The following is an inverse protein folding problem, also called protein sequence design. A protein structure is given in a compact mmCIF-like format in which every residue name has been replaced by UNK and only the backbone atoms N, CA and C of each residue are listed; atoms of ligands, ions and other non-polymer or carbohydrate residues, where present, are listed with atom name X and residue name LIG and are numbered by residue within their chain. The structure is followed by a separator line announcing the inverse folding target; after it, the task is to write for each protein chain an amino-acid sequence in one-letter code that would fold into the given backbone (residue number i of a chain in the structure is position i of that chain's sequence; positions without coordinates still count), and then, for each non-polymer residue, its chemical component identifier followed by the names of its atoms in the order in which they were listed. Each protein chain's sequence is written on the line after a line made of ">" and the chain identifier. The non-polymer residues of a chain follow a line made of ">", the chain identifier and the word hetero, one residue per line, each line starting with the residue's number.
data_IF_633782199808
#
_entry.id   IF_633782199808
#
_cell.length_a   1.000
_cell.length_b   1.000
_cell.length_c   1.000
_cell.angle_alpha   90.00
_cell.angle_beta   90.00
_cell.angle_gamma   90.00
#
_symmetry.space_group_name_H-M   'P 1'
#
loop_
_entity.id
_entity.type
_entity.pdbx_description
1 polymer ?
#
# COMPACT_ATOMS: atom_id res chain seq x y z
N UNK A 1 14.25 0.34 0.79
CA UNK A 1 12.55 1.19 0.22
C UNK A 1 12.34 -0.24 -0.15
N UNK A 2 10.57 -0.57 0.05
CA UNK A 2 9.34 -1.95 -0.82
C UNK A 2 8.49 -1.05 -0.91
N UNK A 3 8.10 -1.00 -2.02
CA UNK A 3 6.77 -1.11 -2.99
C UNK A 3 5.96 -1.97 -2.86
N UNK A 4 4.52 -2.42 -2.40
CA UNK A 4 3.77 -3.06 -2.14
C UNK A 4 2.64 -2.66 -3.10
N UNK A 5 2.10 -3.85 -3.72
CA UNK A 5 1.32 -3.34 -4.70
C UNK A 5 -0.06 -4.13 -5.27
N UNK A 6 -1.07 -3.98 -5.26
CA UNK A 6 -2.52 -4.73 -5.27
C UNK A 6 -3.02 -4.14 -6.45
N UNK A 7 -3.16 -5.08 -7.60
CA UNK A 7 -4.24 -4.30 -8.39
C UNK A 7 -3.94 -3.18 -9.35
N UNK A 8 -4.51 -2.54 -9.40
CA UNK A 8 -4.59 -1.04 -10.05
C UNK A 8 -3.98 0.14 -8.86
N UNK A 9 -3.82 -0.50 -7.51
CA UNK A 9 -2.89 0.41 -6.35
C UNK A 9 -1.43 0.84 -6.97
N UNK A 10 -1.37 -0.36 -8.13
CA UNK A 10 0.29 -0.12 -8.47
C UNK A 10 0.30 1.40 -9.63
N UNK A 11 -0.92 2.15 -9.92
CA UNK A 11 -0.57 3.28 -10.35
C UNK A 11 -0.15 4.40 -9.94
N UNK A 12 -0.15 4.53 -8.46
CA UNK A 12 0.43 5.16 -7.76
C UNK A 12 1.99 5.53 -7.32
N UNK A 13 2.79 4.05 -7.90
CA UNK A 13 4.20 3.72 -7.60
C UNK A 13 5.42 4.04 -8.74
N UNK A 14 4.69 4.38 -9.68
CA UNK A 14 5.80 4.63 -10.55
C UNK A 14 6.96 5.89 -10.47
N UNK A 15 5.88 7.30 -10.07
CA UNK A 15 6.56 8.31 -9.65
C UNK A 15 7.23 8.09 -8.29
N UNK A 16 6.85 7.59 -7.70
CA UNK A 16 7.42 7.34 -6.13
C UNK A 16 8.65 6.25 -6.19
N UNK A 17 8.79 5.77 -7.14
CA UNK A 17 10.11 4.86 -7.95
C UNK A 17 11.55 5.09 -8.33
N UNK A 18 11.13 6.11 -9.29
CA UNK A 18 11.88 7.27 -9.62
C UNK A 18 12.18 8.09 -8.58
N UNK A 19 11.87 8.93 -8.19
CA UNK A 19 11.74 9.79 -6.65
C UNK A 19 13.00 8.77 -5.99
N UNK A 20 12.80 7.76 -5.32
CA UNK A 20 13.65 7.00 -4.61
C UNK A 20 14.68 6.89 -5.34
N UNK A 21 14.83 6.22 -6.76
CA UNK A 21 16.19 5.94 -7.23
C UNK A 21 16.87 7.93 -7.26
N UNK A 22 16.06 8.88 -7.56
CA UNK A 22 16.73 10.24 -8.39
C UNK A 22 17.38 10.46 -6.97
N UNK A 23 16.69 10.24 -5.67
CA UNK A 23 17.06 11.20 -4.74
C UNK A 23 17.68 10.22 -3.33
N UNK A 24 17.71 8.79 -3.41
CA UNK A 24 18.38 7.98 -2.38
C UNK A 24 19.20 7.05 -2.92
N UNK A 25 19.29 7.38 -4.59
CA UNK A 25 20.30 6.41 -5.41
C UNK A 25 20.15 4.64 -4.86
N UNK A 26 18.68 4.47 -4.76
CA UNK A 26 18.63 3.24 -4.26
C UNK A 26 17.13 2.85 -5.19
N UNK A 27 17.08 2.03 -6.17
CA UNK A 27 16.21 1.29 -6.40
C UNK A 27 15.27 0.35 -5.16
N UNK A 28 13.99 0.66 -5.05
CA UNK A 28 13.24 0.02 -4.21
C UNK A 28 13.21 -1.42 -4.80
N UNK A 29 12.89 -2.30 -3.62
CA UNK A 29 11.97 -3.82 -4.09
C UNK A 29 10.74 -3.55 -4.76
N UNK A 30 10.16 -4.02 -5.25
CA UNK A 30 8.65 -4.51 -5.38
C UNK A 30 8.02 -5.39 -5.79
N UNK A 31 6.89 -5.14 -5.11
CA UNK A 31 5.99 -6.65 -4.92
C UNK A 31 4.90 -5.84 -5.95
N UNK A 32 4.45 -7.09 -6.91
CA UNK A 32 3.26 -6.62 -7.36
C UNK A 32 2.66 -7.88 -7.39
N UNK A 33 1.33 -7.73 -6.13
CA UNK A 33 0.32 -8.47 -6.57
C UNK A 33 -1.24 -8.99 -6.92
N UNK A 34 -1.16 -9.41 -7.09
CA UNK A 34 -2.88 -10.18 -8.27
C UNK A 34 -3.63 -10.96 -7.74
N UNK A 35 -5.09 -11.14 -7.85
CA UNK A 35 -5.23 -12.39 -8.19
C UNK A 35 -5.26 -13.55 -9.43
N UNK A 36 -4.14 -12.91 -10.48
CA UNK A 36 -4.27 -13.28 -11.82
C UNK A 36 -2.90 -12.74 -12.13
N UNK A 37 -2.40 -13.37 -13.47
CA UNK A 37 -1.38 -12.36 -14.26
C UNK A 37 -1.84 -11.56 -14.87
N UNK A 38 -3.38 -11.42 -15.38
CA UNK A 38 -3.92 -10.59 -16.32
C UNK A 38 -4.28 -9.24 -16.02
N UNK A 39 -4.15 -9.50 -14.20
CA UNK A 39 -4.10 -8.18 -13.57
C UNK A 39 -3.01 -7.80 -12.86
N UNK A 40 -1.69 -8.43 -13.55
CA UNK A 40 -0.44 -7.67 -12.83
C UNK A 40 -0.32 -6.52 -14.29
N UNK A 41 0.04 -5.23 -13.57
CA UNK A 41 0.38 -4.11 -14.62
C UNK A 41 1.84 -3.72 -14.11
N UNK A 42 2.24 -2.64 -14.86
CA UNK A 42 3.82 -2.16 -14.61
C UNK A 42 5.02 -2.89 -13.97
N UNK A 43 5.10 -4.31 -14.59
CA UNK A 43 5.76 -5.29 -13.85
C UNK A 43 7.35 -4.63 -14.84
N UNK A 44 7.48 -4.40 -15.99
CA UNK A 44 8.19 -4.15 -16.93
C UNK A 44 8.81 -2.71 -16.96
N UNK A 45 7.32 -2.17 -16.50
CA UNK A 45 8.28 -0.32 -16.21
C UNK A 45 9.52 -0.52 -14.89
N UNK A 46 8.85 -0.85 -14.20
CA UNK A 46 9.64 -1.00 -12.81
C UNK A 46 10.70 -1.88 -13.11
N UNK A 47 10.95 -2.88 -13.62
CA UNK A 47 12.21 -3.75 -14.46
C UNK A 47 13.42 -2.69 -15.17
N UNK A 48 12.50 -1.91 -16.08
CA UNK A 48 13.42 -0.78 -16.74
C UNK A 48 13.71 -0.18 -15.58
N UNK A 49 13.39 0.46 -14.47
CA UNK A 49 14.39 1.41 -13.71
C UNK A 49 15.23 1.07 -12.98
N UNK A 50 15.55 -0.75 -13.43
CA UNK A 50 16.27 -1.23 -12.31
C UNK A 50 15.62 -1.47 -11.11
N UNK A 51 14.58 -1.60 -10.77
CA UNK A 51 14.00 -2.36 -9.43
C UNK A 51 13.61 -3.97 -9.74
N UNK A 52 13.96 -4.64 -8.53
CA UNK A 52 13.99 -5.35 -8.27
C UNK A 52 12.18 -6.25 -8.49
N UNK A 53 12.04 -6.90 -9.35
CA UNK A 53 10.09 -7.01 -9.00
C UNK A 53 10.09 -8.42 -8.81
N UNK A 54 9.27 -8.87 -7.62
CA UNK A 54 8.64 -10.05 -7.31
C UNK A 54 7.16 -10.11 -7.54
N UNK A 55 6.51 -11.13 -8.16
CA UNK A 55 5.42 -11.16 -8.26
C UNK A 55 4.37 -12.61 -7.90
N UNK A 56 3.35 -12.07 -7.18
CA UNK A 56 2.45 -12.72 -6.21
C UNK A 56 1.19 -12.80 -7.08
N UNK A 57 0.66 -13.74 -7.12
CA UNK A 57 -0.61 -13.94 -7.59
C UNK A 57 -1.63 -15.12 -7.06
N UNK A 58 -2.59 -15.00 -6.40
CA UNK A 58 -3.82 -15.88 -5.54
C UNK A 58 -4.07 -17.30 -6.57
N UNK A 59 -4.01 -17.62 -8.04
CA UNK A 59 -4.31 -18.21 -8.32
C UNK A 59 -2.88 -19.07 -8.86
N UNK A 60 -1.32 -18.25 -9.19
CA UNK A 60 -0.68 -18.88 -9.28
C UNK A 60 -0.43 -19.06 -10.65
N UNK A 61 -0.76 -18.08 -11.38
CA UNK A 61 -1.08 -18.21 -13.21
C UNK A 61 0.50 -17.51 -12.93
N UNK A 62 0.88 -16.53 -12.09
CA UNK A 62 2.18 -15.65 -12.51
C UNK A 62 3.55 -15.87 -11.12
N UNK A 63 4.17 -16.09 -11.32
CA UNK A 63 5.54 -15.45 -10.00
C UNK A 63 5.17 -16.99 -9.19
N UNK A 64 5.20 -15.90 -7.88
CA UNK A 64 4.78 -17.05 -6.75
C UNK A 64 3.03 -17.12 -6.04
N UNK A 65 2.61 -18.83 -5.95
CA UNK A 65 1.50 -18.57 -5.53
C UNK A 65 1.27 -17.78 -3.99
N UNK A 66 1.63 -16.71 -3.33
CA UNK A 66 0.88 -16.24 -2.68
C UNK A 66 0.43 -14.79 -2.18
N UNK A 67 0.00 -14.52 -1.42
CA UNK A 67 -0.31 -12.94 -1.00
C UNK A 67 0.59 -12.14 -0.73
N UNK A 68 -0.07 -10.94 -0.90
CA UNK A 68 1.28 -10.02 -0.43
C UNK A 68 1.97 -9.64 0.80
N UNK A 69 1.28 -10.11 1.76
CA UNK A 69 1.88 -10.33 2.87
C UNK A 69 2.87 -11.62 3.19
N UNK A 70 2.54 -12.53 2.59
CA UNK A 70 3.72 -13.27 2.94
C UNK A 70 4.49 -13.17 1.20
N UNK A 71 4.97 -12.58 0.75
CA UNK A 71 5.57 -12.58 -0.26
C UNK A 71 6.74 -11.03 0.18
N UNK A 72 5.73 -10.60 1.57
CA UNK A 72 6.90 -9.29 2.03
C UNK A 72 7.52 -9.95 3.12
N UNK A 73 6.81 -11.07 3.95
CA UNK A 73 7.46 -11.29 4.56
C UNK A 73 8.49 -12.39 4.47
N UNK A 74 8.88 -13.13 2.98
CA UNK A 74 9.72 -13.44 2.76
C UNK A 74 10.78 -12.55 2.37
N UNK A 75 11.01 -11.18 1.89
CA UNK A 75 12.11 -10.31 1.65
C UNK A 75 12.74 -10.09 3.27
N UNK A 76 11.50 -10.21 4.41
CA UNK A 76 12.39 -9.96 5.49
C UNK A 76 12.68 -8.51 5.70
N UNK A 77 11.76 -7.36 5.42
CA UNK A 77 11.80 -6.60 6.42
C UNK A 77 11.92 -6.52 7.58
N UNK A 78 13.34 -4.79 8.04
CA UNK A 78 13.55 -4.93 8.96
C UNK A 78 13.41 -3.31 9.83
N UNK A 79 13.97 -2.83 11.19
CA UNK A 79 13.90 -1.22 11.30
C UNK A 79 14.40 -0.37 10.44
N UNK A 80 15.14 -1.18 9.86
CA UNK A 80 15.65 0.29 8.52
C UNK A 80 14.77 0.09 7.15
N UNK A 81 14.20 -1.32 7.07
CA UNK A 81 13.00 -0.60 6.01
C UNK A 81 11.76 0.59 6.21
N UNK A 82 11.09 1.04 4.73
CA UNK A 82 10.32 1.61 4.15
C UNK A 82 9.53 1.00 3.53
N UNK A 83 8.44 0.76 4.37
CA UNK A 83 7.21 -0.37 3.50
C UNK A 83 6.20 0.88 2.72
N UNK A 84 5.89 1.09 1.48
CA UNK A 84 4.60 1.49 0.94
C UNK A 84 3.74 0.64 0.20
N UNK A 85 2.49 0.87 0.56
CA UNK A 85 1.34 -0.34 0.18
C UNK A 85 -0.15 0.38 -0.24
N UNK A 86 -0.54 0.01 -1.48
CA UNK A 86 -1.59 0.67 -1.95
C UNK A 86 -2.19 -1.04 -2.71
N UNK A 87 -3.65 -0.57 -2.49
CA UNK A 87 -4.23 -1.96 -3.29
C UNK A 87 -5.52 -2.22 -2.22
N UNK A 88 -6.21 -3.26 -2.83
CA UNK A 88 -7.26 -3.75 -1.88
C UNK A 88 -7.22 -3.67 -0.31
N UNK A 89 -7.92 -3.28 0.88
CA UNK A 89 -7.78 -3.00 2.34
C UNK A 89 -7.37 -3.82 3.11
N UNK A 90 -7.83 -5.31 2.96
CA UNK A 90 -7.52 -6.04 2.94
C UNK A 90 -6.23 -7.08 3.18
N UNK A 91 -5.65 -6.58 1.71
CA UNK A 91 -4.57 -6.44 1.51
C UNK A 91 -3.61 -5.74 2.22
N UNK A 92 -4.04 -4.26 2.29
CA UNK A 92 -3.11 -2.76 3.39
C UNK A 92 -2.95 -3.42 4.44
N UNK A 93 -4.28 -3.99 4.86
CA UNK A 93 -3.96 -3.82 6.41
C UNK A 93 -3.23 -5.64 6.56
N UNK A 94 -3.03 -7.03 6.34
CA UNK A 94 -2.61 -7.30 6.25
C UNK A 94 -0.94 -7.44 6.32
N UNK A 95 -0.78 -6.56 5.33
CA UNK A 95 0.99 -6.46 4.84
C UNK A 95 1.79 -5.61 5.85
N UNK A 96 0.51 -4.33 6.11
CA UNK A 96 0.99 -3.67 7.13
C UNK A 96 1.14 -3.85 8.53
N UNK A 97 0.43 -5.38 8.84
CA UNK A 97 0.67 -6.13 10.30
C UNK A 97 1.98 -6.89 10.00
N UNK A 98 2.52 -7.25 9.24
CA UNK A 98 4.01 -7.99 8.93
C UNK A 98 4.98 -6.50 8.50
N UNK A 99 4.67 -5.48 8.18
CA UNK A 99 5.51 -4.93 8.24
C UNK A 99 6.33 -4.14 9.61
N UNK A 100 4.85 -3.87 10.20
CA UNK A 100 4.65 -3.81 11.62
C UNK A 100 5.78 -4.53 12.46
N UNK A 101 5.14 -5.94 12.91
CA UNK A 101 5.93 -6.90 13.22
C UNK A 101 6.64 -7.03 13.12
N UNK A 102 7.93 -6.75 11.94
CA UNK A 102 8.89 -6.89 11.80
C UNK A 102 9.95 -5.93 12.46
N UNK A 103 9.07 -4.73 12.23
CA UNK A 103 9.83 -3.43 13.27
C UNK A 103 10.24 -1.93 11.98
N UNK A 104 9.50 -2.91 10.94
CA UNK A 104 9.76 -1.45 9.73
C UNK A 104 8.87 -0.21 9.67
N UNK A 105 9.16 0.61 9.13
CA UNK A 105 8.06 1.42 8.84
C UNK A 105 6.96 1.33 7.72
N UNK A 106 5.64 1.71 7.55
CA UNK A 106 4.77 1.52 6.92
C UNK A 106 3.74 2.55 6.65
N UNK A 107 3.75 2.82 5.40
CA UNK A 107 2.65 3.63 5.48
C UNK A 107 1.42 3.17 3.88
N UNK A 108 0.53 3.77 4.06
CA UNK A 108 -0.53 3.40 3.05
C UNK A 108 -0.66 4.06 2.16
N UNK A 109 -1.08 4.04 0.57
CA UNK A 109 -2.10 4.82 0.07
C UNK A 109 -3.62 4.61 0.19
N UNK A 110 -4.50 5.11 0.76
CA UNK A 110 -5.78 5.20 0.76
C UNK A 110 -6.70 5.52 -0.61
N UNK A 111 -7.47 4.81 -0.88
CA UNK A 111 -8.39 5.17 -2.17
C UNK A 111 -9.60 5.16 -1.16
N UNK A 112 -10.51 6.52 -1.30
CA UNK A 112 -11.80 6.32 -1.30
C UNK A 112 -13.04 7.12 -2.09
N UNK A 113 -14.08 6.80 -2.37
CA UNK A 113 -15.31 7.47 -2.95
C UNK A 113 -15.01 8.76 -2.53
N UNK A 114 -14.61 9.45 -3.58
CA UNK A 114 -14.92 11.02 -3.58
C UNK A 114 -16.09 11.73 -4.47
N UNK A 115 -16.87 12.93 -3.33
CA UNK A 115 -17.68 13.68 -3.89
C UNK A 115 -17.23 14.96 -4.25
N UNK A 116 -16.81 15.31 -2.97
CA UNK A 116 -16.26 16.52 -2.93
C UNK A 116 -15.11 17.22 -3.40
N UNK A 117 -13.79 15.76 -2.83
CA UNK A 117 -12.88 15.93 -3.46
C UNK A 117 -11.75 17.30 -2.53
N UNK A 118 -12.58 17.89 -1.61
CA UNK A 118 -12.06 18.94 -0.66
C UNK A 118 -12.31 18.97 0.77
N UNK A 119 -12.74 17.70 1.07
CA UNK A 119 -12.70 17.66 2.88
C UNK A 119 -13.99 18.04 3.24
N UNK A 120 -14.98 18.83 2.69
CA UNK A 120 -16.68 19.40 2.95
C UNK A 120 -17.41 18.45 3.64
N UNK A 121 -17.47 17.47 2.16
CA UNK A 121 -19.04 16.31 2.94
C UNK A 121 -18.57 15.71 3.40
N UNK A 122 -17.47 14.86 3.81
CA UNK A 122 -17.13 13.76 4.83
C UNK A 122 -17.33 12.25 4.16
N UNK A 123 -17.69 12.29 2.93
CA UNK A 123 -17.84 10.95 2.37
C UNK A 123 -16.20 9.90 2.00
N UNK A 124 -15.44 10.82 2.44
CA UNK A 124 -13.94 9.82 2.26
C UNK A 124 -13.30 9.34 3.87
N UNK A 125 -14.14 9.84 4.30
CA UNK A 125 -13.45 9.78 5.84
C UNK A 125 -13.73 8.16 6.61
N UNK A 126 -12.14 7.77 6.87
CA UNK A 126 -11.99 6.65 7.30
C UNK A 126 -11.36 6.61 8.96
N UNK A 127 -11.61 5.86 9.78
CA UNK A 127 -11.72 5.46 10.86
C UNK A 127 -10.04 5.73 11.82
N UNK A 128 -9.54 6.52 12.58
CA UNK A 128 -8.08 6.82 13.31
C UNK A 128 -8.06 6.56 14.58
N UNK A 129 -6.82 5.15 14.95
CA UNK A 129 -6.55 5.30 16.43
C UNK A 129 -6.09 6.49 17.36
N UNK A 130 -6.18 7.36 16.08
CA UNK A 130 -5.94 9.01 17.49
C UNK A 130 -6.76 9.23 18.76
N UNK A 131 -5.95 9.35 19.70
CA UNK A 131 -7.20 9.22 20.69
C UNK A 131 -7.32 10.76 20.86
N UNK A 132 -6.92 11.53 20.00
CA UNK A 132 -7.34 13.52 20.13
C UNK A 132 -8.60 13.69 19.49
N UNK A 133 -9.55 14.53 20.66
CA UNK A 133 -10.55 14.48 19.91
C UNK A 133 -10.44 15.48 18.48
N UNK A 134 -11.34 15.44 17.71
CA UNK A 134 -11.34 15.41 16.40
C UNK A 134 -10.76 14.66 15.45
N UNK A 135 -9.47 13.89 15.86
CA UNK A 135 -8.68 13.26 15.20
C UNK A 135 -9.19 11.97 14.79
N UNK A 136 -10.06 11.16 15.28
CA UNK A 136 -11.11 10.17 15.13
C UNK A 136 -11.13 9.74 13.83
N UNK A 137 -11.34 10.60 12.71
CA UNK A 137 -11.80 10.38 11.61
C UNK A 137 -10.83 11.40 10.60
N UNK A 138 -9.99 10.64 9.68
CA UNK A 138 -9.60 11.65 8.97
C UNK A 138 -10.14 11.21 7.34
N UNK A 139 -9.80 12.39 6.72
CA UNK A 139 -10.40 12.60 5.38
C UNK A 139 -9.25 12.13 4.14
N UNK A 140 -9.61 11.23 3.19
CA UNK A 140 -8.88 10.82 2.41
C UNK A 140 -8.43 11.75 1.76
N UNK A 141 -9.24 12.57 1.43
CA UNK A 141 -8.70 13.90 0.04
C UNK A 141 -7.63 15.08 0.81
N UNK A 142 -8.33 15.18 2.22
CA UNK A 142 -7.49 16.20 2.40
C UNK A 142 -6.11 16.08 3.36
N UNK A 143 -6.59 15.08 4.31
CA UNK A 143 -5.82 14.70 5.51
C UNK A 143 -4.44 13.59 5.08
N UNK A 144 -4.87 13.17 3.79
CA UNK A 144 -4.16 11.93 2.89
C UNK A 144 -3.97 12.25 1.76
N UNK A 145 -3.74 11.55 0.53
CA UNK A 145 -4.24 9.89 0.83
C UNK A 145 -2.97 9.02 1.21
N UNK A 146 -2.15 9.22 1.80
CA UNK A 146 -0.93 8.67 2.37
C UNK A 146 -0.98 8.75 3.85
N UNK A 147 -0.81 7.99 4.53
CA UNK A 147 -1.04 7.91 6.05
C UNK A 147 0.12 7.07 6.38
N UNK A 148 0.36 6.91 7.85
CA UNK A 148 1.42 6.13 8.66
C UNK A 148 0.15 4.72 8.95
N UNK A 149 0.72 3.51 8.58
CA UNK A 149 -0.75 2.31 8.97
C UNK A 149 -1.06 2.56 10.53
N UNK A 150 -0.22 2.76 11.20
CA UNK A 150 -0.51 2.89 12.98
C UNK A 150 -1.56 3.93 13.52
N UNK A 151 -1.93 5.02 12.61
CA UNK A 151 -2.58 5.86 12.49
C UNK A 151 -4.14 5.26 11.77
N UNK A 152 -4.36 4.12 11.61
CA UNK A 152 -5.78 3.76 10.40
C UNK A 152 -6.34 2.83 11.58
N UNK A 153 -7.69 2.77 11.90
CA UNK A 153 -8.41 1.33 12.55
C UNK A 153 -8.75 0.39 11.31
N UNK A 154 -7.62 -0.21 11.38
CA UNK A 154 -8.20 -1.33 10.35
C UNK A 154 -9.32 -2.46 10.70
N UNK A 155 -10.03 -2.12 11.96
CA UNK A 155 -11.15 -3.25 12.63
C UNK A 155 -12.21 -2.46 13.03
N UNK A 156 -11.97 -1.06 12.49
CA UNK A 156 -13.36 -0.22 12.58
C UNK A 156 -14.00 -1.04 11.00
N UNK A 157 -15.48 -1.08 11.90
CA UNK A 157 -16.53 -1.37 10.81
C UNK A 157 -17.36 -0.41 9.60
N UNK A 158 -16.53 0.54 9.80
CA UNK A 158 -17.17 1.39 8.54
C UNK A 158 -16.12 1.65 7.20
N UNK A 159 -15.18 0.80 7.17
CA UNK A 159 -14.23 0.84 6.09
C UNK A 159 -15.17 0.99 4.70
N UNK A 160 -16.17 1.62 4.45
CA UNK A 160 -16.47 2.01 3.12
C UNK A 160 -15.88 1.82 1.87
N UNK A 161 -15.38 0.77 1.94
CA UNK A 161 -14.33 0.51 0.83
C UNK A 161 -14.20 -1.23 0.43
N UNK A 162 -15.13 -2.04 0.87
CA UNK A 162 -15.57 -3.13 0.48
C UNK A 162 -16.59 -2.87 -0.43
N UNK A 163 -17.03 -2.81 -1.60
CA UNK A 163 -18.15 -2.95 -2.86
C UNK A 163 -16.99 -3.26 -3.99
#
# INVERSE_FOLDING_TARGET
>A
HIIVSGGIGVATFPALAETLIQKCNAAPEVILAARSKHLILCADEFRAMGCKVHIATDDGSAGEKLYASRMLAKLKPGPNCRVYVCGPMIMMKTTSEVAIAAGADCVVSLEAQMACGDGACLGCVVESKSEKEGEKMVRVCLDGPVFDTTLIDWDAHNMAFDR
#
